data_IF_483116330234
#
_entry.id   IF_483116330234
#
_cell.length_a   1.000
_cell.length_b   1.000
_cell.length_c   1.000
_cell.angle_alpha   90.00
_cell.angle_beta   90.00
_cell.angle_gamma   90.00
#
_symmetry.space_group_name_H-M   'P 1'
#
loop_
_entity.id
_entity.type
_entity.pdbx_description
1 polymer ?
#
# COMPACT_ATOMS: atom_id res chain seq x y z
N UNK A 1 7.29 6.05 15.10
CA UNK A 1 8.28 4.63 14.69
C UNK A 1 8.45 3.79 12.87
N UNK A 2 9.70 3.49 13.30
CA UNK A 2 9.84 2.79 11.69
C UNK A 2 10.41 1.13 11.91
N UNK A 3 9.91 -0.03 10.63
CA UNK A 3 10.03 -0.99 11.12
C UNK A 3 10.36 -1.71 9.62
N UNK A 4 11.55 -2.10 9.92
CA UNK A 4 12.04 -2.84 8.33
C UNK A 4 11.97 -4.18 8.38
N UNK A 5 11.15 -5.15 7.24
CA UNK A 5 11.05 -6.68 7.24
C UNK A 5 11.26 -7.30 5.95
N UNK A 6 12.80 -8.15 6.28
CA UNK A 6 13.02 -8.62 5.00
C UNK A 6 12.20 -10.05 4.89
N UNK A 7 11.44 -10.77 4.18
CA UNK A 7 10.27 -11.45 3.88
C UNK A 7 11.33 -12.22 2.95
N UNK A 8 11.28 -13.69 3.29
CA UNK A 8 11.96 -14.74 2.39
C UNK A 8 11.35 -16.18 2.29
N UNK A 9 10.26 -15.94 3.44
CA UNK A 9 8.90 -16.78 2.86
C UNK A 9 7.60 -16.83 2.67
N UNK A 10 7.24 -16.93 2.01
CA UNK A 10 5.23 -16.34 1.61
C UNK A 10 4.59 -16.45 2.83
N UNK A 11 4.66 -17.50 3.73
CA UNK A 11 4.49 -18.01 4.67
C UNK A 11 4.52 -17.04 5.63
N UNK A 12 5.61 -16.23 5.73
CA UNK A 12 5.82 -15.31 6.41
C UNK A 12 5.18 -13.64 6.48
N UNK A 13 4.33 -13.54 5.43
CA UNK A 13 4.18 -12.49 4.66
C UNK A 13 3.29 -11.32 5.74
N UNK A 14 2.91 -11.83 6.31
CA UNK A 14 2.08 -11.22 7.97
C UNK A 14 2.95 -10.44 9.18
N UNK A 15 4.66 -10.84 8.53
CA UNK A 15 5.79 -10.81 8.99
C UNK A 15 5.56 -8.61 9.60
N UNK A 16 5.47 -8.37 10.68
CA UNK A 16 5.61 -6.56 10.97
C UNK A 16 5.05 -5.63 10.90
N UNK A 17 3.72 -6.79 10.26
CA UNK A 17 2.15 -5.45 9.74
C UNK A 17 1.30 -6.26 10.66
N UNK A 18 0.64 -5.56 11.66
CA UNK A 18 -0.50 -6.56 12.55
C UNK A 18 -1.83 -5.64 12.07
N UNK A 19 -2.25 -4.69 11.21
CA UNK A 19 -3.18 -4.06 10.70
C UNK A 19 -4.20 -4.72 9.74
N UNK A 20 -2.91 -5.84 8.97
CA UNK A 20 -3.36 -6.03 7.24
C UNK A 20 -3.47 -7.41 7.59
N UNK A 21 -4.12 -8.22 7.26
CA UNK A 21 -4.39 -9.82 7.23
C UNK A 21 -3.65 -9.80 5.18
N UNK A 22 -2.60 -11.08 5.91
CA UNK A 22 -2.23 -10.94 3.91
C UNK A 22 -1.90 -12.93 3.92
N UNK A 23 -2.37 -13.25 3.05
CA UNK A 23 -1.70 -14.62 2.52
C UNK A 23 -0.89 -14.05 1.04
N UNK A 24 0.02 -15.14 0.82
CA UNK A 24 0.83 -15.23 -0.21
C UNK A 24 1.07 -16.40 -1.03
N UNK A 25 1.35 -16.15 -2.07
CA UNK A 25 1.58 -17.87 -2.58
C UNK A 25 2.78 -17.23 -4.05
N UNK A 26 3.76 -17.69 -4.11
CA UNK A 26 4.89 -17.57 -5.18
C UNK A 26 4.36 -18.13 -5.83
N UNK A 27 4.92 -17.58 -7.50
CA UNK A 27 4.31 -18.18 -8.87
C UNK A 27 5.55 -18.21 -9.32
N UNK A 28 6.54 -18.26 -8.95
CA UNK A 28 8.17 -18.72 -9.75
C UNK A 28 8.77 -19.35 -8.89
N UNK A 29 9.59 -20.37 -9.33
CA UNK A 29 10.92 -21.35 -8.71
C UNK A 29 11.83 -20.23 -8.10
N UNK A 30 12.49 -18.99 -8.62
CA UNK A 30 13.05 -18.05 -8.21
C UNK A 30 12.87 -18.06 -6.77
N UNK A 31 13.98 -17.63 -5.86
CA UNK A 31 14.03 -17.52 -4.43
C UNK A 31 13.07 -16.44 -4.26
N UNK A 32 12.34 -16.25 -3.44
CA UNK A 32 11.58 -15.60 -2.88
C UNK A 32 12.13 -14.29 -2.09
N UNK A 33 12.10 -12.71 -2.37
CA UNK A 33 12.46 -12.11 -1.44
C UNK A 33 11.67 -10.87 -1.26
N UNK A 34 11.31 -10.33 -0.43
CA UNK A 34 10.33 -9.18 -0.48
C UNK A 34 10.37 -8.57 0.86
N UNK A 35 10.73 -6.86 0.36
CA UNK A 35 10.98 -5.93 1.71
C UNK A 35 9.73 -4.91 2.29
N UNK A 36 9.33 -5.04 3.38
CA UNK A 36 8.50 -4.18 3.95
C UNK A 36 9.01 -3.07 4.72
N UNK A 37 8.52 -1.98 4.66
CA UNK A 37 9.13 -0.85 5.35
C UNK A 37 7.93 -0.44 5.92
N UNK A 38 7.31 -0.55 7.44
CA UNK A 38 6.35 0.31 7.79
C UNK A 38 7.01 1.41 8.81
N UNK A 39 6.49 2.91 8.28
CA UNK A 39 6.51 3.87 8.90
C UNK A 39 5.00 4.71 9.56
N UNK A 40 4.86 4.47 10.99
CA UNK A 40 4.49 5.09 11.53
C UNK A 40 4.23 6.45 12.16
N UNK A 41 3.07 7.15 11.46
CA UNK A 41 3.06 8.83 11.67
C UNK A 41 2.08 9.16 13.00
N UNK A 42 1.68 10.15 13.06
CA UNK A 42 0.68 10.27 14.42
C UNK A 42 -0.68 9.47 13.80
N UNK A 43 -0.92 10.02 12.54
CA UNK A 43 -2.58 9.78 11.96
C UNK A 43 -2.59 9.19 10.96
N UNK A 44 -1.39 8.85 11.33
CA UNK A 44 -1.26 7.86 9.21
C UNK A 44 -0.14 6.45 9.64
N UNK A 45 -0.21 5.53 8.93
CA UNK A 45 0.80 4.23 8.54
C UNK A 45 1.25 3.97 6.71
N UNK A 46 2.39 4.45 6.75
CA UNK A 46 2.58 4.22 5.34
C UNK A 46 3.73 2.57 5.28
N UNK A 47 3.16 1.84 4.21
CA UNK A 47 3.60 0.84 3.79
C UNK A 47 4.26 0.84 2.51
N UNK A 48 5.61 0.57 2.53
CA UNK A 48 6.24 0.34 1.46
C UNK A 48 6.22 -0.96 1.10
N UNK A 49 6.32 -1.80 0.12
CA UNK A 49 6.41 -2.97 -0.29
C UNK A 49 7.09 -3.37 -1.48
N UNK A 50 7.87 -4.30 -1.79
CA UNK A 50 8.76 -4.81 -2.69
C UNK A 50 8.77 -6.26 -3.18
N UNK A 51 9.04 -6.78 -4.22
CA UNK A 51 8.88 -8.30 -3.96
C UNK A 51 9.91 -8.39 -5.85
N UNK A 52 10.58 -9.55 -5.62
CA UNK A 52 11.95 -9.53 -6.71
C UNK A 52 11.27 -11.15 -7.75
N UNK A 53 10.30 -11.52 -6.93
CA UNK A 53 9.28 -12.63 -7.76
C UNK A 53 7.89 -12.23 -8.36
N UNK A 54 7.05 -12.76 -9.48
CA UNK A 54 5.84 -12.76 -9.02
C UNK A 54 4.88 -13.71 -8.09
N UNK A 55 4.44 -13.13 -7.52
CA UNK A 55 3.31 -13.56 -6.44
C UNK A 55 1.70 -13.41 -6.66
N UNK A 56 1.36 -14.28 -5.81
CA UNK A 56 -0.25 -13.93 -5.74
C UNK A 56 -0.52 -13.77 -3.99
N UNK A 57 -1.04 -12.62 -4.10
CA UNK A 57 -1.58 -12.16 -2.59
C UNK A 57 -2.79 -12.23 -2.27
N UNK A 58 -3.56 -12.45 -1.12
CA UNK A 58 -5.18 -11.64 -0.39
C UNK A 58 -4.37 -11.02 0.15
N UNK A 59 -5.18 -10.07 0.22
CA UNK A 59 -4.80 -8.36 1.81
C UNK A 59 -6.07 -8.05 1.87
N UNK A 60 -6.62 -8.14 3.23
CA UNK A 60 -7.44 -7.17 3.54
C UNK A 60 -7.07 -6.41 5.31
N UNK A 61 -7.64 -4.98 5.22
CA UNK A 61 -7.28 -4.52 6.36
C UNK A 61 -8.35 -4.83 7.64
N UNK A 62 -7.66 -4.94 8.67
CA UNK A 62 -8.14 -5.51 9.79
C UNK A 62 -9.04 -4.58 11.13
N UNK A 63 -8.79 -3.23 10.47
CA UNK A 63 -9.26 -2.02 11.30
C UNK A 63 -10.19 -1.38 10.61
N UNK A 64 -10.61 -0.35 11.17
CA UNK A 64 -11.68 1.04 10.86
C UNK A 64 -10.74 1.89 9.78
N UNK A 65 -9.77 1.21 9.10
CA UNK A 65 -8.40 2.22 8.54
C UNK A 65 -9.23 2.08 6.60
N UNK A 66 -8.88 3.37 5.92
CA UNK A 66 -8.91 3.36 4.17
C UNK A 66 -7.57 2.71 4.15
N UNK A 67 -7.26 2.06 3.06
CA UNK A 67 -6.17 1.75 2.74
C UNK A 67 -6.23 2.65 1.14
N UNK A 68 -5.16 3.46 0.91
CA UNK A 68 -4.77 4.09 -0.48
C UNK A 68 -3.85 3.92 -1.12
N UNK A 69 -3.35 2.86 -2.29
CA UNK A 69 -2.61 2.50 -2.78
C UNK A 69 -1.86 2.75 -4.30
N UNK A 70 -0.64 3.08 -4.06
CA UNK A 70 0.31 3.94 -5.01
C UNK A 70 1.02 2.71 -5.81
N UNK A 71 1.27 2.72 -7.28
CA UNK A 71 2.41 1.69 -7.62
C UNK A 71 3.66 2.64 -7.69
N UNK A 72 4.70 1.71 -8.01
CA UNK A 72 6.07 2.23 -8.41
C UNK A 72 6.47 2.65 -9.77
N UNK A 73 7.41 2.67 -10.37
CA UNK A 73 7.56 3.03 -11.41
C UNK A 73 7.57 1.75 -12.63
N UNK A 74 8.02 0.35 -12.05
CA UNK A 74 8.16 -0.51 -12.95
C UNK A 74 6.79 -1.84 -12.30
N UNK A 75 6.18 -0.84 -11.70
CA UNK A 75 5.14 -2.37 -10.87
C UNK A 75 4.10 -2.56 -12.14
N UNK A 76 4.12 -3.89 -12.09
CA UNK A 76 3.27 -4.81 -13.32
C UNK A 76 2.41 -5.96 -12.73
N UNK A 77 1.04 -5.70 -12.90
CA UNK A 77 0.44 -6.89 -12.22
C UNK A 77 -1.18 -6.51 -12.33
N UNK A 78 -1.60 -7.23 -11.71
CA UNK A 78 -3.20 -6.67 -11.49
C UNK A 78 -3.13 -6.40 -9.78
N UNK A 79 -4.69 -6.13 -9.67
CA UNK A 79 -5.39 -6.32 -8.40
C UNK A 79 -6.90 -6.32 -8.72
N UNK A 80 -7.74 -7.35 -8.19
CA UNK A 80 -8.69 -7.63 -8.38
C UNK A 80 -9.12 -7.89 -9.87
N UNK A 81 -8.38 -8.11 -10.43
CA UNK A 81 -8.47 -8.19 -12.32
C UNK A 81 -8.07 -6.78 -12.89
N UNK A 82 -7.98 -5.50 -12.15
CA UNK A 82 -7.91 -4.38 -12.54
C UNK A 82 -6.05 -4.23 -12.97
N UNK A 83 -5.27 -4.12 -14.10
CA UNK A 83 -4.33 -3.71 -14.59
C UNK A 83 -3.49 -2.32 -13.75
N UNK A 84 -2.13 -2.77 -13.27
CA UNK A 84 -1.38 -1.98 -12.47
C UNK A 84 -0.86 -0.84 -13.27
N UNK A 85 -1.08 -0.26 -12.73
CA UNK A 85 0.29 1.03 -13.95
C UNK A 85 0.55 2.42 -13.01
N UNK A 86 2.21 2.96 -13.19
CA UNK A 86 2.29 3.85 -12.59
C UNK A 86 1.32 5.02 -12.61
N UNK A 87 1.00 5.63 -11.49
CA UNK A 87 -0.29 6.93 -12.18
C UNK A 87 -1.85 6.07 -11.61
N UNK A 88 -1.99 5.26 -11.12
CA UNK A 88 -2.90 4.41 -10.62
C UNK A 88 -3.29 4.43 -9.03
N UNK A 89 -4.09 5.05 -8.44
CA UNK A 89 -4.57 4.78 -7.35
C UNK A 89 -5.64 4.15 -6.52
N UNK A 90 -5.74 3.36 -6.02
CA UNK A 90 -6.81 2.05 -5.33
C UNK A 90 -6.96 2.86 -4.41
N UNK A 91 -8.36 2.94 -4.02
CA UNK A 91 -8.65 3.09 -2.74
C UNK A 91 -9.52 1.52 -1.76
N UNK A 92 -8.98 0.96 -0.86
CA UNK A 92 -10.00 0.15 -0.29
C UNK A 92 -10.32 0.47 0.96
N UNK A 93 -12.34 0.13 1.24
CA UNK A 93 -12.52 0.38 2.46
C UNK A 93 -12.00 -0.85 3.54
N UNK A 94 -12.37 -0.84 4.66
CA UNK A 94 -11.97 -1.66 5.90
C UNK A 94 -12.61 -2.71 5.39
N UNK A 95 -12.21 -4.26 6.01
CA UNK A 95 -12.39 -5.48 5.72
C UNK A 95 -12.66 -6.30 4.32
N UNK A 96 -12.48 -5.19 3.19
CA UNK A 96 -12.22 -5.10 1.80
C UNK A 96 -11.18 -6.30 1.07
N UNK A 97 -11.60 -7.61 0.59
CA UNK A 97 -10.47 -8.14 -0.14
C UNK A 97 -10.23 -7.36 -1.14
N UNK A 98 -8.77 -7.35 -1.27
CA UNK A 98 -7.75 -7.09 -2.84
C UNK A 98 -6.69 -8.53 -3.13
N UNK A 99 -7.40 -9.01 -4.22
CA UNK A 99 -6.58 -10.18 -4.79
C UNK A 99 -5.37 -9.44 -5.58
N UNK A 100 -4.20 -9.24 -5.38
CA UNK A 100 -3.36 -8.95 -5.98
C UNK A 100 -2.47 -9.73 -6.30
N UNK A 101 -2.10 -10.04 -8.32
CA UNK A 101 -0.82 -10.62 -8.65
C UNK A 101 0.41 -9.75 -8.99
N UNK A 102 1.34 -9.53 -8.43
CA UNK A 102 2.28 -8.75 -8.47
C UNK A 102 3.28 -9.15 -9.27
N UNK A 103 3.94 -8.41 -10.18
CA UNK A 103 5.26 -9.27 -11.12
C UNK A 103 6.57 -9.02 -10.63
N UNK A 104 7.49 -9.23 -11.18
CA UNK A 104 9.03 -8.97 -10.47
C UNK A 104 9.23 -7.87 -10.78
N UNK A 105 9.86 -7.09 -9.75
CA UNK A 105 10.32 -5.46 -9.76
C UNK A 105 8.93 -4.55 -9.04
N UNK A 106 7.80 -5.40 -8.73
CA UNK A 106 7.13 -4.79 -7.79
C UNK A 106 7.52 -3.68 -6.75
N UNK A 107 7.08 -2.87 -6.74
CA UNK A 107 6.87 -2.23 -5.71
C UNK A 107 5.86 -1.06 -5.67
N UNK A 108 5.21 -1.04 -3.91
CA UNK A 108 4.01 -0.20 -3.84
C UNK A 108 4.03 0.55 -2.30
N UNK A 109 3.41 1.72 -2.30
CA UNK A 109 3.11 2.41 -1.22
C UNK A 109 1.52 2.27 -0.90
N UNK A 110 1.40 1.55 0.59
CA UNK A 110 0.06 2.14 0.79
C UNK A 110 0.00 2.76 2.20
N UNK A 111 -0.67 3.64 2.28
CA UNK A 111 -1.67 4.92 3.00
C UNK A 111 -2.27 4.57 4.01
N UNK A 112 -2.52 3.99 5.39
CA UNK A 112 -3.47 3.23 6.19
C UNK A 112 -3.60 4.75 7.03
N UNK A 113 -5.24 4.85 6.36
CA UNK A 113 -6.00 6.32 7.58
C UNK A 113 -6.97 6.44 7.86
N UNK A 114 -7.15 6.96 9.56
CA UNK A 114 -8.42 6.69 10.05
C UNK A 114 -9.30 7.68 9.47
N UNK A 115 -10.94 7.54 8.94
CA UNK A 115 -11.96 8.00 7.73
C UNK A 115 -11.93 9.59 8.38
N UNK A 116 -11.96 9.22 9.95
CA UNK A 116 -11.95 11.01 10.74
C UNK A 116 -10.94 11.48 11.17
N UNK A 117 -9.89 11.23 10.83
CA UNK A 117 -8.59 11.73 10.25
C UNK A 117 -9.08 12.55 8.96
N UNK A 118 -9.22 11.90 7.72
CA UNK A 118 -9.54 12.19 6.69
C UNK A 118 -10.48 13.58 6.54
N UNK A 119 -11.92 13.08 7.16
CA UNK A 119 -12.64 14.24 6.95
C UNK A 119 -12.51 15.70 8.55
N UNK A 120 -11.31 15.73 9.24
CA UNK A 120 -10.85 16.19 10.26
C UNK A 120 -10.14 17.16 9.29
N UNK A 121 -9.17 16.97 8.36
CA UNK A 121 -8.70 17.76 7.54
C UNK A 121 -9.43 17.88 6.29
N UNK A 122 -10.14 17.90 5.76
CA UNK A 122 -10.68 18.22 4.96
C UNK A 122 -11.90 19.29 5.19
N UNK A 123 -12.57 19.25 6.66
CA UNK A 123 -13.41 20.09 7.02
C UNK A 123 -12.24 21.27 7.78
N UNK A 124 -10.81 21.43 7.77
CA UNK A 124 -9.85 22.23 7.84
C UNK A 124 -10.05 23.32 6.90
N UNK A 125 -9.69 22.30 5.84
CA UNK A 125 -9.82 23.33 3.98
C UNK A 125 -11.24 23.49 3.67
N UNK A 126 -12.18 23.25 4.51
CA UNK A 126 -13.14 23.64 3.76
C UNK A 126 -13.96 22.66 2.58
N UNK A 127 -13.21 21.40 2.89
CA UNK A 127 -13.26 20.40 1.41
C UNK A 127 -14.31 19.22 2.08
N UNK A 128 -14.87 19.95 3.14
CA UNK A 128 -15.60 18.11 3.65
C UNK A 128 -16.72 17.86 2.79
N UNK A 129 -17.50 18.44 2.43
CA UNK A 129 -18.46 17.52 1.41
C UNK A 129 -18.09 16.71 0.02
N UNK A 130 -16.95 17.18 -0.04
CA UNK A 130 -16.44 16.22 -1.74
C UNK A 130 -15.78 14.86 -1.10
N UNK A 131 -15.57 14.33 0.39
CA UNK A 131 -15.44 13.20 0.92
C UNK A 131 -16.22 12.12 0.72
N UNK A 132 -15.93 10.91 0.14
CA UNK A 132 -16.87 9.51 -0.34
C UNK A 132 -16.32 8.63 0.16
N UNK A 133 -16.50 7.87 0.83
CA UNK A 133 -16.06 6.42 1.69
C UNK A 133 -16.03 5.44 0.28
N UNK A 134 -14.74 4.83 0.03
CA UNK A 134 -15.05 3.35 -1.22
C UNK A 134 -15.61 2.57 -0.72
N UNK A 135 -16.23 1.85 -1.55
CA UNK A 135 -16.75 0.75 -1.97
C UNK A 135 -15.68 -0.35 -2.45
N UNK A 136 -15.40 -1.32 -1.24
CA UNK A 136 -14.98 -2.20 -2.02
C UNK A 136 -13.46 -2.03 -1.98
N UNK A 137 -12.67 -2.29 -2.97
CA UNK A 137 -11.72 -1.90 -3.90
C UNK A 137 -11.82 -1.10 -5.08
N UNK A 138 -11.58 -0.23 -4.99
CA UNK A 138 -12.12 0.41 -6.25
C UNK A 138 -10.61 1.82 -6.58
N UNK A 139 -10.77 2.04 -8.12
CA UNK A 139 -9.82 3.36 -9.00
C UNK A 139 -10.20 4.15 -8.68
N UNK A 140 -9.36 5.35 -8.20
CA UNK A 140 -9.71 6.80 -7.71
C UNK A 140 -9.52 7.53 -9.03
N UNK A 141 -10.37 8.38 -9.54
CA UNK A 141 -10.45 9.30 -10.49
C UNK A 141 -9.58 10.73 -10.20
N UNK A 142 -8.17 10.46 -10.19
CA UNK A 142 -6.73 11.63 -9.88
C UNK A 142 -5.91 11.18 -10.78
N UNK A 143 -5.16 12.82 -10.96
CA UNK A 143 -4.67 12.92 -12.15
C UNK A 143 -3.50 12.29 -11.67
N UNK A 144 -3.15 11.71 -13.10
CA UNK A 144 -1.99 10.54 -13.14
C UNK A 144 -0.29 10.88 -12.52
N UNK A 145 -0.32 12.24 -13.00
CA UNK A 145 1.15 12.70 -12.60
C UNK A 145 1.07 13.47 -11.05
N UNK A 146 0.02 13.58 -10.24
CA UNK A 146 0.03 13.52 -9.11
C UNK A 146 -0.11 12.16 -8.12
N UNK A 147 -0.38 11.16 -8.87
CA UNK A 147 -0.31 9.90 -7.96
C UNK A 147 1.06 9.46 -7.95
N UNK A 148 1.70 9.97 -9.24
CA UNK A 148 3.32 9.78 -9.33
C UNK A 148 3.89 9.75 -8.44
N UNK A 149 3.87 11.69 -8.23
CA UNK A 149 4.62 12.53 -7.02
C UNK A 149 4.46 11.88 -6.02
N UNK A 150 3.19 11.11 -5.82
CA UNK A 150 2.78 10.91 -4.08
C UNK A 150 4.05 9.30 -3.91
N UNK A 151 3.56 8.73 -5.24
CA UNK A 151 4.57 7.76 -4.79
C UNK A 151 5.72 8.23 -4.38
N UNK A 152 6.42 9.11 -5.55
CA UNK A 152 7.72 9.49 -4.96
C UNK A 152 7.82 10.08 -3.92
N UNK A 153 7.33 11.09 -3.48
CA UNK A 153 7.05 11.58 -2.06
C UNK A 153 7.18 10.97 -1.07
N UNK A 154 6.62 9.75 -1.13
CA UNK A 154 6.26 8.62 -0.06
C UNK A 154 7.79 7.75 0.10
N UNK A 155 8.39 7.22 -0.76
CA UNK A 155 9.58 6.40 -1.22
C UNK A 155 10.68 7.29 -0.92
N UNK A 156 10.70 8.34 -0.85
CA UNK A 156 11.38 9.19 -0.22
C UNK A 156 11.46 9.58 1.27
N UNK A 157 9.90 9.49 1.62
CA UNK A 157 9.77 9.32 3.24
C UNK A 157 10.36 8.17 4.06
N UNK A 158 9.95 6.45 3.38
CA UNK A 158 10.54 5.66 3.82
C UNK A 158 11.99 5.40 3.82
N UNK A 159 12.55 6.18 2.56
CA UNK A 159 14.11 5.93 2.43
C UNK A 159 14.43 6.51 3.93
N UNK A 160 14.04 8.20 4.10
CA UNK A 160 14.85 9.26 4.64
C UNK A 160 14.69 8.23 6.23
N UNK A 161 13.54 7.16 6.53
CA UNK A 161 12.99 6.91 7.63
C UNK A 161 13.99 5.55 8.40
N UNK A 162 14.06 5.06 7.21
CA UNK A 162 14.98 3.68 7.06
C UNK A 162 16.81 4.16 7.49
N UNK A 163 16.84 4.96 7.15
CA UNK A 163 18.73 5.29 7.14
C UNK A 163 18.39 6.43 7.94
N UNK A 164 18.08 6.91 8.68
CA UNK A 164 17.86 7.48 10.15
C UNK A 164 17.92 6.60 11.71
N UNK A 165 19.37 6.20 12.00
CA UNK A 165 19.41 5.40 12.92
C UNK A 165 18.70 6.17 14.71
N UNK A 166 17.68 5.07 14.55
CA UNK A 166 16.98 4.96 16.27
C UNK A 166 17.52 5.10 17.30
#
# INVERSE_FOLDING_TARGET
AVAVVEISDPAAANAGIELIDLDAVQLQATPFRARRVIVRLETATVVFHATNVRVRTRTRVLTDLLAYVTFGPQASGTVNGISVRPGLMLAAESEAEAAFVTDAHWESLTFLLAPQEIRAHLIARQRAGTFRLPHGVEPLQVDAERVIRLFDWGKRLVDTATDQPS
#
